data_IF_076869735422
#
_entry.id   IF_076869735422
#
_cell.length_a   1.000
_cell.length_b   1.000
_cell.length_c   1.000
_cell.angle_alpha   90.00
_cell.angle_beta   90.00
_cell.angle_gamma   90.00
#
_symmetry.space_group_name_H-M   'P 1'
#
loop_
_entity.id
_entity.type
_entity.pdbx_description
1 polymer ?
#
# COMPACT_ATOMS: atom_id res chain seq x y z
N UNK A 1 -56.93 34.61 45.37
CA UNK A 1 -55.78 34.09 45.15
C UNK A 1 -54.29 34.86 45.58
N UNK A 2 -53.54 34.11 45.90
CA UNK A 2 -53.15 32.88 46.33
C UNK A 2 -52.88 32.35 47.91
N UNK A 3 -52.96 31.19 48.54
CA UNK A 3 -52.46 30.28 49.63
C UNK A 3 -51.71 30.01 49.82
N UNK A 4 -51.06 29.54 48.39
CA UNK A 4 -50.22 28.33 48.05
C UNK A 4 -48.83 28.54 48.52
N UNK A 5 -48.27 29.83 48.64
CA UNK A 5 -47.02 30.14 48.36
C UNK A 5 -46.18 30.01 49.85
N UNK A 6 -47.02 30.39 50.97
CA UNK A 6 -46.69 30.27 52.50
C UNK A 6 -46.58 28.99 53.02
N UNK A 7 -47.30 28.25 52.45
CA UNK A 7 -47.41 26.56 53.14
C UNK A 7 -46.35 25.77 52.08
N UNK A 8 -46.25 26.10 51.34
CA UNK A 8 -44.54 25.73 50.33
C UNK A 8 -43.34 26.48 50.93
N UNK A 9 -43.12 27.70 51.77
CA UNK A 9 -41.95 27.96 52.15
C UNK A 9 -42.08 27.26 53.71
N UNK A 10 -43.08 27.16 54.69
CA UNK A 10 -43.05 26.88 55.67
C UNK A 10 -42.67 25.20 55.96
N UNK A 11 -43.10 24.71 54.91
CA UNK A 11 -42.88 22.81 54.49
C UNK A 11 -41.76 22.52 54.46
N UNK A 12 -40.86 23.44 53.59
CA UNK A 12 -39.46 23.85 53.00
C UNK A 12 -38.54 23.72 54.40
N UNK A 13 -39.34 24.55 55.27
CA UNK A 13 -38.33 25.16 56.43
C UNK A 13 -38.67 24.26 57.93
N UNK A 14 -39.75 23.67 57.89
CA UNK A 14 -39.60 22.10 58.66
C UNK A 14 -39.44 20.96 58.10
N UNK A 15 -38.86 21.09 56.59
CA UNK A 15 -38.12 19.58 56.51
C UNK A 15 -36.56 20.21 56.96
N UNK A 16 -36.21 21.17 56.99
CA UNK A 16 -34.61 21.55 57.00
C UNK A 16 -34.16 21.72 59.06
N UNK A 17 -35.74 21.64 59.43
CA UNK A 17 -35.66 21.12 60.66
C UNK A 17 -35.84 20.18 61.25
N UNK A 18 -36.08 19.19 60.99
CA UNK A 18 -36.08 17.98 61.39
C UNK A 18 -34.81 16.96 60.82
N UNK A 19 -34.00 17.91 60.57
CA UNK A 19 -32.29 16.95 60.07
C UNK A 19 -32.00 16.73 61.53
N UNK A 20 -31.77 15.25 61.96
CA UNK A 20 -31.56 14.74 62.83
C UNK A 20 -30.13 15.60 62.82
N UNK A 21 -29.45 15.70 64.03
CA UNK A 21 -27.76 16.08 64.40
C UNK A 21 -26.90 14.97 63.38
N UNK A 22 -27.21 13.63 63.56
CA UNK A 22 -26.98 12.60 62.75
C UNK A 22 -26.65 12.69 61.54
N UNK A 23 -27.59 13.50 60.85
CA UNK A 23 -27.81 13.91 59.03
C UNK A 23 -26.79 15.26 58.87
N UNK A 24 -26.75 15.57 59.81
CA UNK A 24 -25.82 16.63 59.63
C UNK A 24 -24.39 16.04 59.80
N UNK A 25 -23.77 15.20 60.66
CA UNK A 25 -23.23 14.85 60.62
C UNK A 25 -22.45 13.78 59.62
N UNK A 26 -23.79 13.00 58.90
CA UNK A 26 -23.22 12.08 57.83
C UNK A 26 -23.00 13.15 56.19
N UNK A 27 -23.85 14.02 56.29
CA UNK A 27 -23.49 14.77 55.46
C UNK A 27 -22.32 15.69 55.03
N UNK A 28 -21.80 16.43 56.65
CA UNK A 28 -20.50 16.39 56.68
C UNK A 28 -19.14 15.83 56.79
N UNK A 29 -19.21 14.34 56.77
CA UNK A 29 -18.84 13.38 56.67
C UNK A 29 -18.13 13.01 55.29
N UNK A 30 -19.32 12.90 54.47
CA UNK A 30 -20.14 13.00 52.83
C UNK A 30 -19.11 13.56 52.23
N UNK A 31 -19.13 15.07 52.66
CA UNK A 31 -18.53 16.28 52.05
C UNK A 31 -17.06 16.19 52.49
N UNK A 32 -16.47 15.95 53.65
CA UNK A 32 -14.97 16.19 53.79
C UNK A 32 -14.39 14.97 53.29
N UNK A 33 -15.07 13.59 52.59
CA UNK A 33 -14.80 12.35 51.93
C UNK A 33 -14.69 13.15 50.92
N UNK A 34 -15.14 13.54 50.44
CA UNK A 34 -15.48 14.27 48.73
C UNK A 34 -14.48 14.78 48.52
N UNK A 35 -14.13 15.74 49.41
CA UNK A 35 -12.85 16.78 49.78
C UNK A 35 -11.51 15.98 49.75
N UNK A 36 -11.68 15.22 50.83
CA UNK A 36 -10.15 14.60 51.16
C UNK A 36 -9.89 13.89 49.66
N UNK A 37 -10.89 13.34 48.72
CA UNK A 37 -10.16 12.36 47.69
C UNK A 37 -10.03 13.28 46.67
N UNK A 38 -10.87 14.57 46.28
CA UNK A 38 -10.87 15.28 45.28
C UNK A 38 -9.41 16.07 45.33
N UNK A 39 -9.03 16.58 46.98
CA UNK A 39 -8.18 17.66 46.89
C UNK A 39 -7.30 17.07 47.65
N UNK A 40 -7.26 15.98 48.35
CA UNK A 40 -5.92 15.89 49.22
C UNK A 40 -4.94 14.25 48.64
N UNK A 41 -5.83 13.90 48.04
CA UNK A 41 -5.22 12.49 47.55
C UNK A 41 -4.53 12.73 46.05
N UNK A 42 -4.75 13.61 45.23
CA UNK A 42 -4.46 14.03 44.05
C UNK A 42 -2.90 14.95 44.72
N UNK A 43 -3.16 15.62 46.00
CA UNK A 43 -1.55 16.11 46.13
C UNK A 43 -0.57 15.55 46.97
N UNK A 44 -1.17 14.25 47.59
CA UNK A 44 -0.18 13.43 48.04
C UNK A 44 0.38 12.50 46.76
N UNK A 45 -0.62 12.09 45.98
CA UNK A 45 0.09 11.51 44.69
C UNK A 45 0.84 12.22 43.89
N UNK A 46 0.88 13.68 43.25
CA UNK A 46 2.04 14.53 42.99
C UNK A 46 3.32 14.34 43.29
N UNK A 47 3.45 13.72 44.58
CA UNK A 47 5.30 13.84 45.23
C UNK A 47 5.68 12.56 44.65
N UNK A 48 5.55 11.72 43.82
CA UNK A 48 6.01 10.73 43.45
C UNK A 48 5.83 10.33 41.89
N UNK A 49 5.76 11.28 40.87
CA UNK A 49 5.63 11.25 39.55
C UNK A 49 6.18 12.00 38.92
N UNK A 50 7.72 11.57 38.89
CA UNK A 50 8.55 12.38 37.58
C UNK A 50 8.26 12.63 36.13
N UNK A 51 6.83 12.40 36.02
CA UNK A 51 6.90 12.82 34.37
C UNK A 51 5.68 13.89 34.46
N UNK A 52 5.49 14.67 35.26
CA UNK A 52 4.43 16.21 35.68
C UNK A 52 5.31 16.83 35.65
N UNK A 53 6.42 17.50 35.17
CA UNK A 53 6.81 18.69 35.08
C UNK A 53 7.04 18.69 33.31
N UNK A 54 6.14 19.81 32.50
CA UNK A 54 6.41 20.15 31.23
C UNK A 54 7.71 20.92 31.15
N UNK A 55 8.71 20.31 30.42
CA UNK A 55 9.88 20.90 30.66
C UNK A 55 9.52 22.11 29.56
N UNK A 56 9.45 23.15 29.69
CA UNK A 56 9.52 24.65 28.38
C UNK A 56 10.62 24.72 28.13
N UNK A 57 11.90 23.90 28.38
CA UNK A 57 13.10 23.37 27.73
C UNK A 57 13.57 22.66 27.04
N UNK A 58 12.36 21.28 27.13
CA UNK A 58 12.54 20.00 26.37
C UNK A 58 12.13 20.63 24.72
N UNK A 59 11.27 21.61 24.55
CA UNK A 59 10.83 21.81 23.22
C UNK A 59 11.83 22.26 21.79
N UNK A 60 12.38 23.07 22.92
CA UNK A 60 13.56 23.84 21.39
C UNK A 60 14.86 22.29 21.05
N UNK A 61 15.72 21.81 22.39
CA UNK A 61 16.38 20.69 22.20
C UNK A 61 15.28 19.72 21.11
N UNK A 62 14.16 19.02 21.16
CA UNK A 62 13.67 18.71 20.50
C UNK A 62 13.06 18.90 19.24
N UNK A 63 12.66 20.11 18.62
CA UNK A 63 12.70 20.93 17.85
C UNK A 63 14.08 20.70 16.93
N UNK A 64 15.05 21.28 17.68
CA UNK A 64 16.60 20.66 17.00
C UNK A 64 16.98 19.35 16.34
N UNK A 65 16.25 18.62 17.11
CA UNK A 65 16.36 16.85 16.75
C UNK A 65 15.40 16.91 15.76
N UNK A 66 14.37 17.58 15.46
CA UNK A 66 13.23 17.35 14.31
C UNK A 66 14.02 17.82 13.54
N UNK A 67 14.50 19.09 12.88
CA UNK A 67 14.87 19.56 12.44
C UNK A 67 15.96 18.78 11.71
N UNK A 68 16.89 18.95 12.13
CA UNK A 68 18.00 17.70 12.28
C UNK A 68 17.73 16.29 11.57
N UNK A 69 16.99 15.77 11.91
CA UNK A 69 16.50 14.37 11.53
C UNK A 69 16.02 14.66 9.87
N UNK A 70 15.03 15.80 9.75
CA UNK A 70 14.72 16.18 8.45
C UNK A 70 15.49 16.51 7.28
N UNK A 71 16.18 16.89 8.22
CA UNK A 71 17.94 17.64 7.17
C UNK A 71 18.69 16.55 6.40
N UNK A 72 18.67 15.09 7.29
CA UNK A 72 19.45 14.38 7.33
C UNK A 72 18.40 12.97 6.27
N UNK A 73 17.11 13.43 6.45
CA UNK A 73 16.39 12.60 5.60
C UNK A 73 16.02 13.14 4.14
N UNK A 74 15.95 14.49 4.10
CA UNK A 74 16.28 15.20 2.64
C UNK A 74 18.08 14.76 2.19
N UNK A 75 18.76 14.48 2.73
CA UNK A 75 19.94 14.32 2.21
C UNK A 75 20.07 12.92 2.00
N UNK A 76 19.52 11.92 2.61
CA UNK A 76 19.18 10.50 2.32
C UNK A 76 18.62 10.46 1.14
N UNK A 77 17.74 10.99 0.94
CA UNK A 77 16.36 11.27 -0.56
C UNK A 77 17.35 11.31 -1.69
N UNK A 78 18.25 12.64 -1.57
CA UNK A 78 19.23 12.97 -2.44
C UNK A 78 20.31 12.08 -2.71
N UNK A 79 20.73 11.22 -1.77
CA UNK A 79 21.28 10.31 -2.23
C UNK A 79 20.77 9.27 -2.99
N UNK A 80 19.82 8.83 -2.38
CA UNK A 80 18.86 7.43 -3.07
C UNK A 80 18.19 7.97 -4.80
N UNK A 81 17.78 9.14 -4.59
CA UNK A 81 17.55 9.85 -6.23
C UNK A 81 18.98 9.85 -6.83
N UNK A 82 19.97 10.35 -6.60
CA UNK A 82 21.40 10.11 -7.54
C UNK A 82 21.88 8.39 -7.74
N UNK A 83 21.40 8.05 -6.90
CA UNK A 83 22.13 6.26 -7.07
C UNK A 83 20.92 5.76 -8.18
N UNK A 84 19.73 6.13 -8.03
CA UNK A 84 18.69 5.33 -8.97
C UNK A 84 18.82 5.90 -10.54
N UNK A 85 19.26 7.58 -10.15
CA UNK A 85 19.93 8.04 -11.40
C UNK A 85 21.27 7.33 -12.27
N UNK A 86 21.79 6.93 -11.50
CA UNK A 86 23.23 6.19 -12.15
C UNK A 86 22.72 4.46 -12.51
N UNK A 87 21.96 4.05 -11.48
CA UNK A 87 21.64 3.24 -12.27
C UNK A 87 20.18 3.11 -13.61
N UNK A 88 19.83 3.93 -13.31
CA UNK A 88 18.87 3.92 -14.68
C UNK A 88 20.31 4.52 -15.95
N UNK A 89 20.82 5.31 -16.04
CA UNK A 89 22.34 5.79 -17.30
C UNK A 89 22.73 3.73 -17.54
N UNK A 90 23.03 3.29 -16.01
CA UNK A 90 23.61 2.09 -16.50
C UNK A 90 22.70 1.11 -17.56
N UNK A 91 21.66 1.19 -17.09
CA UNK A 91 19.99 0.69 -17.94
C UNK A 91 20.26 0.90 -19.28
N UNK A 92 20.37 2.16 -19.26
CA UNK A 92 20.03 3.12 -20.61
C UNK A 92 21.30 2.30 -21.38
N UNK A 93 22.47 2.51 -21.02
CA UNK A 93 23.88 2.53 -21.75
C UNK A 93 23.20 0.51 -22.27
N UNK A 94 23.36 -0.08 -21.15
CA UNK A 94 22.86 -1.24 -21.60
C UNK A 94 22.17 -1.58 -22.88
N UNK A 95 21.09 -0.89 -22.78
CA UNK A 95 19.55 -0.68 -23.69
C UNK A 95 19.65 -0.21 -25.38
N UNK A 96 20.75 0.82 -24.79
CA UNK A 96 21.21 1.52 -26.43
C UNK A 96 22.27 -0.04 -27.27
N UNK A 97 23.56 -0.41 -26.47
CA UNK A 97 24.24 -1.60 -26.69
C UNK A 97 23.26 -2.56 -27.28
N UNK A 98 22.45 -3.09 -26.70
CA UNK A 98 21.68 -4.17 -27.27
C UNK A 98 20.57 -4.17 -28.22
N UNK A 99 20.29 -2.90 -28.75
CA UNK A 99 19.85 -1.90 -29.91
C UNK A 99 20.73 -2.29 -31.11
N UNK A 100 22.04 -2.10 -30.70
CA UNK A 100 22.57 -2.07 -31.94
C UNK A 100 23.43 -3.06 -32.06
N UNK A 101 23.50 -3.67 -31.45
CA UNK A 101 23.88 -5.55 -31.47
C UNK A 101 22.75 -6.34 -32.29
N UNK A 102 21.18 -5.44 -31.71
CA UNK A 102 20.42 -6.45 -32.98
C UNK A 102 20.61 -5.51 -34.31
N UNK A 103 20.15 -4.54 -34.60
CA UNK A 103 20.60 -3.63 -35.63
C UNK A 103 21.49 -4.42 -36.47
N UNK A 104 22.70 -4.48 -35.84
CA UNK A 104 24.00 -5.18 -36.98
C UNK A 104 23.82 -6.75 -37.17
N UNK A 105 22.99 -7.54 -36.55
CA UNK A 105 22.73 -9.14 -36.93
C UNK A 105 21.74 -8.80 -37.69
N UNK A 106 20.33 -7.64 -37.46
CA UNK A 106 19.79 -7.89 -38.93
C UNK A 106 20.16 -7.32 -40.13
N UNK A 107 21.05 -6.58 -40.18
CA UNK A 107 22.21 -5.83 -41.69
C UNK A 107 22.95 -7.24 -41.91
N UNK A 108 23.57 -8.08 -40.66
CA UNK A 108 24.48 -9.52 -41.34
C UNK A 108 22.91 -10.36 -42.47
N UNK A 109 22.01 -10.40 -41.39
CA UNK A 109 20.72 -11.48 -42.02
C UNK A 109 20.06 -11.34 -43.03
N UNK A 110 19.87 -9.50 -43.30
CA UNK A 110 19.57 -9.05 -44.76
C UNK A 110 20.56 -9.16 -45.80
N UNK A 111 22.23 -8.99 -45.67
CA UNK A 111 22.59 -9.51 -46.19
C UNK A 111 23.18 -10.77 -46.81
N UNK A 112 23.15 -11.43 -45.87
CA UNK A 112 23.26 -13.11 -46.02
C UNK A 112 21.63 -13.46 -47.14
N UNK A 113 20.63 -13.21 -47.02
CA UNK A 113 19.27 -13.29 -47.70
C UNK A 113 19.32 -12.79 -49.00
N UNK A 114 19.74 -11.69 -48.87
CA UNK A 114 20.59 -11.18 -50.07
C UNK A 114 20.82 -11.64 -50.76
N UNK A 115 22.46 -12.23 -50.55
CA UNK A 115 23.36 -13.31 -51.19
C UNK A 115 22.89 -13.96 -51.62
N UNK A 116 21.90 -14.93 -50.69
CA UNK A 116 21.47 -15.91 -51.25
C UNK A 116 20.25 -16.22 -52.17
N UNK A 117 19.92 -15.09 -51.87
CA UNK A 117 18.39 -14.71 -53.03
C UNK A 117 18.76 -14.19 -54.90
N UNK A 118 20.01 -13.48 -54.67
CA UNK A 118 20.98 -13.38 -55.84
C UNK A 118 21.76 -14.70 -56.60
N UNK A 119 22.36 -15.67 -55.59
CA UNK A 119 22.56 -16.61 -56.23
C UNK A 119 21.28 -18.01 -57.14
N UNK A 120 19.56 -17.36 -56.39
CA UNK A 120 18.46 -17.96 -57.20
C UNK A 120 18.29 -17.56 -57.74
N UNK A 121 18.54 -16.03 -58.34
CA UNK A 121 18.35 -15.90 -59.68
C UNK A 121 18.82 -16.16 -60.69
N UNK A 122 20.02 -16.64 -60.80
CA UNK A 122 20.85 -16.81 -61.97
C UNK A 122 20.43 -18.05 -63.04
N UNK A 123 19.46 -18.85 -62.73
CA UNK A 123 19.19 -19.94 -62.61
C UNK A 123 18.06 -20.97 -63.09
N UNK A 124 17.01 -19.95 -62.82
CA UNK A 124 15.28 -20.66 -62.91
C UNK A 124 14.68 -19.94 -64.38
N UNK A 125 14.21 -21.00 -65.48
CA UNK A 125 13.28 -20.31 -66.27
C UNK A 125 11.84 -19.98 -65.49
N UNK A 126 11.45 -18.86 -66.06
CA UNK A 126 9.97 -18.08 -65.86
C UNK A 126 9.51 -19.39 -65.90
N UNK A 127 8.29 -19.37 -65.21
CA UNK A 127 7.02 -20.09 -65.56
C UNK A 127 5.32 -18.79 -65.30
N UNK A 128 4.65 -19.00 -65.61
CA UNK A 128 3.56 -18.15 -66.08
C UNK A 128 2.93 -18.13 -65.18
N UNK A 129 2.22 -16.69 -64.82
CA UNK A 129 1.06 -16.45 -63.92
C UNK A 129 0.55 -17.43 -63.48
N UNK A 130 0.04 -17.43 -61.82
CA UNK A 130 -1.31 -18.08 -61.57
C UNK A 130 -1.49 -17.20 -60.17
N UNK A 131 -2.00 -15.73 -60.39
CA UNK A 131 -2.38 -15.02 -59.66
C UNK A 131 -3.83 -16.39 -58.62
N UNK A 132 -3.12 -16.66 -57.44
CA UNK A 132 -4.01 -17.25 -56.15
C UNK A 132 -4.29 -16.90 -55.08
N UNK A 133 -5.19 -15.88 -54.93
CA UNK A 133 -6.12 -15.51 -53.50
C UNK A 133 -6.83 -16.61 -52.99
N UNK A 134 -5.65 -16.97 -51.96
CA UNK A 134 -6.23 -17.42 -50.67
C UNK A 134 -6.08 -16.90 -49.19
N UNK A 135 -7.31 -16.76 -49.14
CA UNK A 135 -7.96 -16.49 -47.93
C UNK A 135 -9.51 -16.65 -47.93
N UNK A 136 -10.29 -17.29 -46.88
CA UNK A 136 -9.88 -17.45 -45.53
C UNK A 136 -10.29 -19.12 -45.26
N UNK A 137 -10.32 -19.12 -43.83
CA UNK A 137 -11.03 -20.04 -42.93
C UNK A 137 -10.19 -20.90 -42.63
N UNK A 138 -9.86 -21.60 -41.28
CA UNK A 138 -10.13 -22.96 -40.29
C UNK A 138 -8.83 -23.63 -40.27
N UNK A 139 -7.20 -22.63 -39.63
CA UNK A 139 -6.96 -23.38 -38.52
C UNK A 139 -7.53 -23.28 -37.11
N UNK A 140 -7.99 -24.15 -37.05
CA UNK A 140 -7.84 -24.73 -35.06
C UNK A 140 -6.26 -24.43 -35.25
N UNK A 141 -5.66 -23.71 -34.11
CA UNK A 141 -4.53 -23.81 -33.09
C UNK A 141 -4.78 -24.93 -32.89
N UNK A 142 -3.91 -25.88 -32.76
CA UNK A 142 -3.47 -27.28 -31.88
C UNK A 142 -3.19 -26.20 -30.96
N UNK A 143 -3.60 -27.53 -29.51
CA UNK A 143 -3.46 -27.16 -28.60
C UNK A 143 -2.13 -26.99 -28.02
N UNK A 144 -1.73 -25.56 -27.95
CA UNK A 144 -0.39 -25.03 -27.36
C UNK A 144 -0.23 -25.85 -26.11
N UNK A 145 0.54 -26.48 -26.03
CA UNK A 145 0.73 -27.21 -24.51
C UNK A 145 1.17 -25.92 -23.35
N UNK A 146 0.33 -25.82 -22.59
CA UNK A 146 0.14 -24.90 -21.70
C UNK A 146 1.45 -24.88 -21.18
N UNK A 147 2.17 -23.83 -21.38
CA UNK A 147 4.05 -23.64 -20.59
C UNK A 147 3.66 -24.27 -18.53
N UNK A 148 4.88 -25.12 -18.71
CA UNK A 148 5.12 -25.53 -17.80
C UNK A 148 4.98 -24.22 -16.16
N UNK A 149 5.27 -23.30 -16.57
CA UNK A 149 5.29 -21.92 -15.81
C UNK A 149 3.70 -21.30 -15.40
N UNK A 150 2.53 -21.52 -16.81
CA UNK A 150 1.30 -20.98 -16.18
C UNK A 150 0.64 -22.35 -15.66
N UNK A 151 0.98 -23.61 -15.46
CA UNK A 151 0.39 -24.52 -14.93
C UNK A 151 0.87 -24.43 -13.30
N UNK A 152 1.96 -23.64 -12.67
CA UNK A 152 2.15 -23.58 -11.45
C UNK A 152 1.06 -22.55 -10.83
N UNK A 153 0.94 -21.22 -11.85
CA UNK A 153 -0.19 -20.39 -11.76
C UNK A 153 -1.61 -21.00 -11.62
N UNK A 154 -2.25 -21.77 -12.48
CA UNK A 154 -3.26 -22.17 -12.11
C UNK A 154 -3.38 -23.61 -11.06
N UNK A 155 -2.06 -24.29 -10.95
CA UNK A 155 -2.64 -24.63 -9.38
C UNK A 155 -2.85 -24.33 -8.32
N UNK A 156 -2.11 -22.69 -8.18
CA UNK A 156 -2.59 -21.91 -7.06
C UNK A 156 -4.08 -21.13 -7.24
N UNK A 157 -4.23 -21.29 -8.59
CA UNK A 157 -5.53 -20.44 -8.48
C UNK A 157 -6.83 -21.83 -8.29
N UNK A 158 -7.00 -23.19 -8.48
CA UNK A 158 -7.71 -24.59 -7.85
C UNK A 158 -7.21 -24.43 -6.47
N UNK A 159 -6.10 -23.99 -5.79
CA UNK A 159 -6.17 -23.92 -4.48
C UNK A 159 -7.15 -22.81 -3.89
N UNK A 160 -7.61 -22.36 -4.96
CA UNK A 160 -8.81 -20.69 -4.07
C UNK A 160 -7.69 -19.49 -3.86
N UNK A 161 -7.16 -19.35 -4.48
CA UNK A 161 -5.73 -17.99 -4.03
C UNK A 161 -6.11 -17.05 -4.79
N UNK A 162 -6.22 -15.53 -4.20
CA UNK A 162 -6.36 -14.70 -5.21
C UNK A 162 -5.84 -14.60 -6.38
N UNK A 163 -5.82 -13.46 -7.72
CA UNK A 163 -4.57 -13.23 -8.33
C UNK A 163 -3.33 -12.27 -7.83
N UNK A 164 -3.11 -11.35 -6.89
CA UNK A 164 -2.89 -10.61 -5.90
C UNK A 164 -1.63 -11.73 -5.38
N UNK A 165 -1.98 -12.38 -4.27
CA UNK A 165 -1.25 -13.84 -3.53
C UNK A 165 -0.18 -14.50 -4.57
N UNK A 166 -1.23 -15.10 -5.43
CA UNK A 166 -0.37 -15.50 -6.57
C UNK A 166 1.07 -14.83 -7.22
N UNK A 167 0.85 -13.71 -7.61
CA UNK A 167 1.60 -12.61 -8.18
C UNK A 167 2.72 -12.85 -6.74
N UNK A 168 2.16 -12.02 -5.30
CA UNK A 168 3.23 -12.12 -4.42
C UNK A 168 4.24 -13.71 -4.38
N UNK A 169 3.47 -14.69 -4.11
CA UNK A 169 4.01 -15.99 -3.89
C UNK A 169 5.17 -16.60 -5.25
N UNK A 170 4.93 -16.25 -6.60
CA UNK A 170 5.75 -16.35 -7.64
C UNK A 170 6.61 -15.24 -7.52
N UNK A 171 6.57 -13.84 -7.01
CA UNK A 171 7.39 -12.72 -7.68
C UNK A 171 7.13 -12.67 -9.24
N UNK A 172 5.79 -12.80 -9.51
CA UNK A 172 5.32 -12.23 -10.72
C UNK A 172 4.92 -10.94 -10.61
N UNK A 173 4.46 -10.15 -11.87
CA UNK A 173 3.54 -9.15 -12.17
C UNK A 173 2.34 -9.56 -12.08
N UNK A 174 1.17 -8.51 -11.12
CA UNK A 174 -0.30 -8.86 -10.78
C UNK A 174 -1.04 -9.31 -12.20
N UNK A 175 -0.80 -8.23 -13.23
CA UNK A 175 -1.16 -8.22 -15.15
C UNK A 175 -1.01 -9.00 -15.35
N UNK A 176 -0.18 -9.93 -15.51
CA UNK A 176 0.90 -11.10 -16.03
C UNK A 176 -0.29 -12.31 -15.46
N UNK A 177 -0.40 -12.16 -14.36
CA UNK A 177 -1.32 -13.73 -13.53
C UNK A 177 -2.92 -12.93 -13.88
N UNK A 178 -3.13 -12.11 -14.04
CA UNK A 178 -4.80 -11.65 -14.63
C UNK A 178 -5.05 -12.30 -15.92
N UNK A 179 -3.88 -11.98 -16.53
CA UNK A 179 -4.29 -12.10 -18.15
C UNK A 179 -4.01 -13.75 -18.48
N UNK A 180 -3.01 -14.03 -17.68
CA UNK A 180 -3.25 -15.58 -17.86
C UNK A 180 -4.66 -16.70 -17.42
N UNK A 181 -4.90 -15.94 -16.14
CA UNK A 181 -6.50 -16.45 -16.04
C UNK A 181 -7.49 -15.89 -16.69
N UNK A 182 -7.59 -15.36 -17.57
CA UNK A 182 -8.41 -14.78 -18.44
C UNK A 182 -8.68 -15.41 -19.83
N UNK A 183 -7.09 -16.05 -19.50
CA UNK A 183 -7.21 -17.00 -21.05
C UNK A 183 -7.68 -18.16 -21.13
N UNK A 184 -7.40 -18.80 -19.81
CA UNK A 184 -7.88 -19.79 -19.40
C UNK A 184 -9.59 -19.93 -19.35
N UNK A 185 -9.99 -19.12 -18.79
CA UNK A 185 -11.80 -18.72 -18.86
C UNK A 185 -12.23 -18.89 -20.33
N UNK A 186 -11.18 -17.60 -20.94
CA UNK A 186 -11.84 -18.13 -22.24
C UNK A 186 -11.86 -19.30 -23.27
N UNK A 187 -10.98 -20.36 -22.83
CA UNK A 187 -10.47 -21.82 -23.23
C UNK A 187 -11.25 -22.60 -23.10
N UNK A 188 -11.66 -22.45 -21.55
CA UNK A 188 -12.09 -23.59 -21.44
C UNK A 188 -13.86 -23.55 -21.08
N UNK A 189 -14.39 -22.42 -22.25
CA UNK A 189 -16.00 -22.82 -22.18
C UNK A 189 -15.96 -22.85 -23.86
#
# INVERSE_FOLDING_TARGET
MLPGLLAVAQAASNAANELSPQAWLLLGLGVAMLIYTLVLRPMMRRRKDPLERPPAFASLSQQRAVERQMQNLLVELAEMARQISAQLDTRAAKLEQLIQDADQRLEALGEALRAAGNGAAGDAPQPPHSASSHRPDGQTPAPEQPDPRHAQIYALADAGQDPHQIAAALGRPEGEVELILALRSRSGG
#
